data_IF_842488052293
#
_entry.id   IF_842488052293
#
_cell.length_a   1.000
_cell.length_b   1.000
_cell.length_c   1.000
_cell.angle_alpha   90.00
_cell.angle_beta   90.00
_cell.angle_gamma   90.00
#
_symmetry.space_group_name_H-M   'P 1'
#
loop_
_entity.id
_entity.type
_entity.pdbx_description
1 polymer ?
#
# COMPACT_ATOMS: atom_id res chain seq x y z
N UNK A 1 21.32 3.54 5.42
CA UNK A 1 20.34 3.30 4.90
C UNK A 1 20.03 1.53 4.17
N UNK A 2 18.92 1.43 4.31
CA UNK A 2 18.36 0.29 3.32
C UNK A 2 18.69 0.13 2.20
N UNK A 3 18.74 -0.78 1.74
CA UNK A 3 18.49 -1.17 0.43
C UNK A 3 18.16 -2.66 -0.13
N UNK A 4 17.61 -2.46 -1.54
CA UNK A 4 16.98 -3.93 -2.03
C UNK A 4 17.57 -5.59 -1.96
N UNK A 5 19.06 -5.09 -1.61
CA UNK A 5 19.89 -6.57 -1.22
C UNK A 5 20.30 -6.98 -0.01
N UNK A 6 19.16 -6.17 1.11
CA UNK A 6 19.21 -6.35 2.65
C UNK A 6 18.13 -7.12 2.70
N UNK A 7 16.94 -7.26 2.43
CA UNK A 7 16.17 -7.97 2.42
C UNK A 7 16.40 -9.79 2.44
N UNK A 8 15.68 -10.35 3.22
CA UNK A 8 15.69 -11.91 3.16
C UNK A 8 15.92 -12.78 4.50
N UNK A 9 16.96 -13.55 4.58
CA UNK A 9 16.51 -14.30 6.20
C UNK A 9 18.01 -14.10 6.78
N UNK A 10 17.48 -13.85 7.99
CA UNK A 10 19.15 -13.31 8.96
C UNK A 10 19.00 -14.57 9.61
N UNK A 11 19.97 -15.24 9.99
CA UNK A 11 19.98 -16.29 11.17
C UNK A 11 21.37 -15.75 12.22
N UNK A 12 20.60 -15.93 13.20
CA UNK A 12 21.87 -15.60 14.84
C UNK A 12 22.29 -17.10 14.92
N UNK A 13 23.11 -17.05 15.57
CA UNK A 13 23.70 -18.19 16.00
C UNK A 13 24.74 -18.08 17.21
N UNK A 14 24.59 -18.86 17.54
CA UNK A 14 25.13 -18.75 19.21
C UNK A 14 25.89 -20.05 19.63
N UNK A 15 27.08 -19.92 19.77
CA UNK A 15 28.21 -21.17 20.33
C UNK A 15 28.98 -20.70 21.08
N UNK A 16 28.86 -21.93 22.25
CA UNK A 16 29.73 -21.76 23.33
C UNK A 16 30.87 -22.53 23.61
N UNK A 17 30.89 -23.51 22.34
CA UNK A 17 32.30 -24.47 22.74
C UNK A 17 31.59 -25.98 22.87
N UNK A 18 30.48 -26.21 23.42
CA UNK A 18 29.57 -27.68 23.57
C UNK A 18 28.43 -27.45 22.71
N UNK A 19 27.65 -26.02 23.11
CA UNK A 19 26.42 -26.25 22.11
C UNK A 19 26.16 -25.44 21.48
N UNK A 20 25.25 -25.46 20.17
CA UNK A 20 25.26 -24.31 19.27
C UNK A 20 23.48 -24.32 19.37
N UNK A 21 23.09 -23.02 19.25
CA UNK A 21 21.75 -22.70 19.03
C UNK A 21 21.70 -21.59 18.20
N UNK A 22 20.40 -21.70 17.04
CA UNK A 22 19.85 -20.65 15.67
C UNK A 22 18.54 -20.56 16.03
N UNK A 23 18.24 -19.00 15.83
CA UNK A 23 17.20 -18.48 15.36
C UNK A 23 17.27 -17.46 14.41
N UNK A 24 16.07 -17.67 13.47
CA UNK A 24 15.99 -16.93 12.26
C UNK A 24 14.60 -15.83 12.00
N UNK A 25 15.24 -14.58 11.24
CA UNK A 25 14.30 -13.73 11.52
C UNK A 25 14.56 -14.03 9.67
N UNK A 26 13.39 -12.96 9.28
CA UNK A 26 12.70 -12.83 7.93
C UNK A 26 12.73 -11.44 7.59
N UNK A 27 13.46 -10.71 7.30
CA UNK A 27 13.01 -9.10 6.67
C UNK A 27 12.42 -9.06 5.48
N UNK A 28 10.84 -8.84 5.31
CA UNK A 28 10.54 -8.38 4.22
C UNK A 28 10.87 -6.80 4.27
N UNK A 29 10.43 -6.31 2.77
CA UNK A 29 9.96 -5.19 1.96
C UNK A 29 8.84 -4.50 2.40
N UNK A 30 9.14 -3.78 2.77
CA UNK A 30 7.49 -2.49 2.93
C UNK A 30 7.37 -1.54 1.88
N UNK A 31 6.89 -1.68 0.76
CA UNK A 31 5.92 -0.39 -0.01
C UNK A 31 5.23 0.23 0.31
N UNK A 32 5.06 1.49 0.93
CA UNK A 32 4.23 2.39 0.91
C UNK A 32 4.07 2.67 -0.65
N UNK A 33 2.44 2.39 -0.86
CA UNK A 33 1.38 2.63 -1.96
C UNK A 33 1.83 3.67 -2.25
N UNK A 34 1.58 4.57 -3.89
CA UNK A 34 1.95 6.15 -4.17
C UNK A 34 0.90 5.87 -5.04
N UNK A 35 -0.03 7.40 -4.67
CA UNK A 35 -1.72 7.34 -5.86
C UNK A 35 -0.81 8.02 -6.77
N UNK A 36 -0.97 7.33 -8.11
CA UNK A 36 -0.49 7.54 -9.23
C UNK A 36 -1.37 8.73 -10.54
N UNK A 37 -2.76 8.51 -9.93
CA UNK A 37 -3.80 9.28 -10.21
C UNK A 37 -4.74 9.50 -9.69
N UNK A 38 -4.82 11.12 -8.75
CA UNK A 38 -5.58 11.99 -8.08
C UNK A 38 -7.00 11.90 -8.93
N UNK A 39 -8.16 11.58 -8.25
CA UNK A 39 -9.41 12.31 -8.41
C UNK A 39 -9.33 13.82 -8.71
N UNK A 40 -9.08 13.88 -10.04
CA UNK A 40 -9.25 15.15 -10.77
C UNK A 40 -10.30 15.93 -10.58
N UNK A 41 -11.15 15.32 -10.15
CA UNK A 41 -12.06 16.76 -9.95
C UNK A 41 -12.37 17.22 -8.57
N UNK A 42 -11.21 17.18 -7.51
CA UNK A 42 -10.90 17.28 -6.61
C UNK A 42 -9.95 18.73 -6.21
N UNK A 43 -8.83 18.86 -7.03
CA UNK A 43 -8.00 19.70 -7.31
C UNK A 43 -8.83 21.26 -7.77
N UNK A 44 -9.88 20.75 -8.68
CA UNK A 44 -10.86 22.46 -9.07
C UNK A 44 -11.89 21.65 -8.69
N UNK A 45 -12.93 22.90 -8.07
CA UNK A 45 -14.32 23.00 -7.67
C UNK A 45 -14.90 22.09 -9.19
N UNK A 46 -15.78 21.68 -8.85
CA UNK A 46 -16.41 21.02 -10.20
C UNK A 46 -17.87 21.43 -10.65
N UNK A 47 -18.57 21.81 -10.64
CA UNK A 47 -19.90 22.42 -10.93
C UNK A 47 -20.89 21.70 -11.57
N UNK A 48 -21.83 20.50 -11.24
CA UNK A 48 -22.16 19.73 -11.64
C UNK A 48 -23.69 20.00 -11.93
N UNK A 49 -24.62 19.67 -12.81
CA UNK A 49 -25.85 19.82 -13.12
C UNK A 49 -26.78 18.92 -12.69
N UNK A 50 -27.27 18.53 -12.25
CA UNK A 50 -28.56 17.20 -11.77
C UNK A 50 -28.42 16.30 -13.22
N UNK A 51 -28.64 15.00 -12.83
CA UNK A 51 -28.56 14.48 -14.44
C UNK A 51 -27.17 14.13 -15.16
N UNK A 52 -25.97 14.54 -14.71
CA UNK A 52 -25.09 14.52 -15.14
C UNK A 52 -23.96 13.19 -14.20
N UNK A 53 -23.53 12.30 -15.04
CA UNK A 53 -22.42 11.78 -15.06
C UNK A 53 -21.52 12.27 -14.52
N UNK A 54 -20.68 11.48 -13.09
CA UNK A 54 -19.01 11.87 -13.09
C UNK A 54 -18.19 10.57 -13.40
N UNK A 55 -17.20 10.82 -13.93
CA UNK A 55 -15.98 9.42 -13.42
C UNK A 55 -14.81 10.09 -12.98
N UNK A 56 -14.96 8.88 -11.76
CA UNK A 56 -13.92 9.29 -10.28
C UNK A 56 -12.71 8.57 -10.66
N UNK A 57 -11.56 8.48 -10.79
CA UNK A 57 -10.58 7.73 -10.94
C UNK A 57 -9.44 7.58 -9.84
N UNK A 58 -9.27 6.66 -9.51
CA UNK A 58 -7.76 6.44 -8.43
C UNK A 58 -6.90 5.27 -8.47
N UNK A 59 -5.42 5.66 -8.95
CA UNK A 59 -5.05 4.71 -8.96
C UNK A 59 -3.32 5.01 -8.01
N UNK A 60 -2.99 3.83 -7.77
CA UNK A 60 -1.83 3.24 -7.18
C UNK A 60 -0.83 2.02 -8.16
N UNK A 61 0.48 2.41 -7.22
CA UNK A 61 1.42 1.63 -8.28
C UNK A 61 1.34 0.74 -7.75
N UNK A 62 0.93 0.01 -6.69
CA UNK A 62 1.20 -1.73 -6.48
C UNK A 62 -0.43 -1.82 -6.06
N UNK A 63 -0.74 -2.68 -7.09
CA UNK A 63 -1.82 -3.83 -6.74
C UNK A 63 -1.99 -4.63 -5.62
N UNK A 64 -1.17 -4.80 -4.82
CA UNK A 64 -1.31 -5.44 -3.53
C UNK A 64 -2.14 -4.87 -2.65
N UNK A 65 -2.16 -3.54 -2.90
CA UNK A 65 -2.90 -2.77 -1.83
C UNK A 65 -4.72 -2.39 -2.44
N UNK A 66 -5.38 -1.94 -1.53
CA UNK A 66 -6.86 -2.54 -1.88
C UNK A 66 -7.59 -0.55 -1.89
N UNK A 67 -8.01 -0.35 -3.19
CA UNK A 67 -8.67 1.63 -3.17
C UNK A 67 -9.89 1.08 -2.70
N UNK A 68 -10.23 2.16 -1.61
CA UNK A 68 -11.89 2.26 -1.01
C UNK A 68 -12.01 3.95 -1.40
N UNK A 69 -12.98 4.31 -1.71
CA UNK A 69 -13.35 5.52 -1.81
C UNK A 69 -14.80 5.91 -0.63
N UNK A 70 -14.62 6.92 0.23
CA UNK A 70 -15.39 7.48 0.72
C UNK A 70 -16.39 8.61 0.34
N UNK A 71 -17.01 9.27 0.53
CA UNK A 71 -18.55 10.06 0.65
C UNK A 71 -18.97 10.93 1.68
N UNK A 72 -18.24 11.63 2.29
CA UNK A 72 -18.41 12.10 3.59
C UNK A 72 -17.60 10.45 4.86
N UNK A 73 -18.03 10.37 5.83
CA UNK A 73 -18.00 9.20 6.67
C UNK A 73 -18.26 7.44 5.83
N UNK A 74 -19.34 8.20 4.45
CA UNK A 74 -19.23 6.38 4.58
C UNK A 74 -18.36 6.38 3.02
N UNK A 75 -18.70 4.52 3.29
CA UNK A 75 -17.88 3.54 2.29
C UNK A 75 -18.66 3.57 0.87
N UNK A 76 -18.55 3.96 -0.18
CA UNK A 76 -18.93 3.88 -1.45
C UNK A 76 -18.61 2.48 -2.10
N UNK A 77 -19.27 1.34 -1.94
CA UNK A 77 -18.95 0.29 -2.70
C UNK A 77 -19.82 -0.03 -4.36
N UNK A 78 -18.63 0.17 -5.68
CA UNK A 78 -19.12 -0.25 -6.80
C UNK A 78 -19.69 -1.26 -6.91
N UNK A 79 -20.86 -1.39 -7.02
CA UNK A 79 -21.81 -2.08 -7.63
C UNK A 79 -21.67 -2.74 -8.64
N UNK A 80 -20.94 -3.46 -9.19
CA UNK A 80 -20.78 -4.04 -10.63
C UNK A 80 -22.52 -4.26 -11.04
#
# INVERSE_FOLDING_TARGET
SIQQADFGSYRCLAFNGLLRQSSTAYLTEFHRPRITIQPSALTSRMDLRRGQSIDLQCHIDNEQYKVEWHFGNKIIRNNH
#
